data_IF_320659197925
#
_entry.id   IF_320659197925
#
_cell.length_a   1.000
_cell.length_b   1.000
_cell.length_c   1.000
_cell.angle_alpha   90.00
_cell.angle_beta   90.00
_cell.angle_gamma   90.00
#
_symmetry.space_group_name_H-M   'P 1'
#
loop_
_entity.id
_entity.type
_entity.pdbx_description
1 polymer ?
#
# COMPACT_ATOMS: atom_id res chain seq x y z
N UNK A 1 6.46 16.73 9.23
CA UNK A 1 6.16 16.58 8.24
C UNK A 1 5.83 18.49 7.17
N UNK A 2 6.52 18.18 6.27
CA UNK A 2 6.61 19.49 5.19
C UNK A 2 5.65 19.37 3.99
N UNK A 3 5.33 20.01 3.87
CA UNK A 3 4.05 20.55 2.32
C UNK A 3 5.13 20.91 1.28
N UNK A 4 5.56 20.34 0.53
CA UNK A 4 6.47 20.79 -0.75
C UNK A 4 5.89 21.35 -1.57
N UNK A 5 4.94 21.17 -2.20
CA UNK A 5 3.89 21.14 -3.05
C UNK A 5 2.02 21.10 -3.31
N UNK A 6 1.28 21.94 -4.06
CA UNK A 6 0.51 21.36 -4.01
C UNK A 6 -0.21 21.69 -5.46
N UNK A 7 -0.39 21.00 -6.32
CA UNK A 7 -1.66 20.92 -7.66
C UNK A 7 -2.86 21.35 -7.42
N UNK A 8 -3.13 22.29 -7.72
CA UNK A 8 -4.64 23.15 -8.16
C UNK A 8 -4.98 22.52 -9.72
N UNK A 9 -5.73 21.78 -10.06
CA UNK A 9 -6.24 21.41 -11.53
C UNK A 9 -7.40 20.29 -11.98
N UNK A 10 -8.18 20.79 -12.94
CA UNK A 10 -8.97 19.66 -13.42
C UNK A 10 -8.32 18.52 -13.64
N UNK A 11 -6.88 18.54 -14.38
CA UNK A 11 -6.49 17.30 -14.76
C UNK A 11 -5.20 17.34 -13.80
N UNK A 12 -5.23 15.96 -13.74
CA UNK A 12 -3.78 15.36 -12.62
C UNK A 12 -2.37 15.98 -13.38
N UNK A 13 -1.43 15.65 -12.14
CA UNK A 13 -0.29 16.83 -13.45
C UNK A 13 0.59 15.91 -13.41
N UNK A 14 1.35 16.03 -15.17
CA UNK A 14 2.51 15.51 -15.66
C UNK A 14 3.71 15.30 -14.05
N UNK A 15 4.08 14.12 -13.31
CA UNK A 15 4.92 14.23 -12.66
C UNK A 15 6.43 14.88 -12.78
N UNK A 16 6.93 14.67 -14.46
CA UNK A 16 7.92 15.24 -14.33
C UNK A 16 8.28 16.76 -14.88
N UNK A 17 6.34 17.50 -15.08
CA UNK A 17 6.76 18.77 -14.94
C UNK A 17 6.75 19.26 -13.64
N UNK A 18 6.09 18.81 -12.88
CA UNK A 18 5.20 19.31 -11.53
C UNK A 18 6.39 19.28 -10.46
N UNK A 19 7.26 18.17 -10.41
CA UNK A 19 8.11 17.31 -9.18
C UNK A 19 9.39 18.23 -10.04
N UNK A 20 9.37 19.03 -11.00
CA UNK A 20 11.17 19.38 -11.48
C UNK A 20 11.83 20.09 -10.41
N UNK A 21 11.15 21.32 -10.19
CA UNK A 21 11.75 22.34 -9.27
C UNK A 21 11.93 21.59 -7.67
N UNK A 22 11.29 20.97 -7.35
CA UNK A 22 11.31 20.52 -5.93
C UNK A 22 12.51 19.42 -6.11
N UNK A 23 12.89 18.26 -7.07
CA UNK A 23 13.55 17.77 -7.14
C UNK A 23 15.30 18.17 -7.49
N UNK A 24 15.10 19.39 -8.44
CA UNK A 24 15.85 20.25 -8.62
C UNK A 24 16.83 20.83 -7.49
N UNK A 25 16.05 21.66 -6.50
CA UNK A 25 15.92 22.00 -5.38
C UNK A 25 16.57 21.02 -4.15
N UNK A 26 16.10 20.14 -3.94
CA UNK A 26 16.50 19.16 -3.15
C UNK A 26 18.13 18.52 -3.96
N UNK A 27 18.44 18.25 -4.75
CA UNK A 27 19.65 17.72 -5.12
C UNK A 27 20.39 19.40 -5.00
N UNK A 28 20.54 20.42 -4.96
CA UNK A 28 21.19 21.30 -4.52
C UNK A 28 21.34 21.43 -3.28
N UNK A 29 20.22 20.93 -2.68
CA UNK A 29 20.10 20.81 -1.29
C UNK A 29 20.91 19.95 -0.64
N UNK A 30 21.40 18.58 -1.37
CA UNK A 30 22.03 17.86 -1.27
C UNK A 30 23.84 17.94 -1.66
N UNK A 31 24.12 18.94 -2.16
CA UNK A 31 25.25 19.06 -2.20
C UNK A 31 26.04 20.33 -1.29
N UNK A 32 25.03 20.97 -0.61
CA UNK A 32 25.50 22.00 0.58
C UNK A 32 25.18 21.20 2.02
N UNK A 33 26.34 21.59 2.85
CA UNK A 33 26.22 21.73 4.47
C UNK A 33 24.97 22.88 4.97
N UNK A 34 23.56 22.01 5.31
CA UNK A 34 23.05 22.79 5.81
C UNK A 34 23.25 23.09 6.99
N UNK A 35 23.22 24.31 7.42
CA UNK A 35 23.70 24.78 8.63
C UNK A 35 22.53 24.73 9.92
N UNK A 36 22.39 24.47 10.89
CA UNK A 36 21.38 24.75 11.79
C UNK A 36 21.72 25.22 13.36
N UNK A 37 21.85 26.32 13.89
CA UNK A 37 22.64 26.86 14.64
C UNK A 37 24.52 26.42 14.51
N UNK A 38 25.18 25.41 15.23
CA UNK A 38 26.39 25.11 15.19
C UNK A 38 26.53 24.01 14.64
N UNK A 39 25.72 23.54 13.97
CA UNK A 39 25.69 22.05 13.35
C UNK A 39 25.31 22.15 12.13
N UNK A 40 26.25 21.09 11.07
CA UNK A 40 25.81 20.94 9.84
C UNK A 40 24.92 19.38 9.60
N UNK A 41 24.38 19.65 9.21
CA UNK A 41 23.18 18.44 8.11
C UNK A 41 23.37 18.51 7.11
N UNK A 42 23.67 16.57 6.75
CA UNK A 42 23.67 16.12 5.45
C UNK A 42 22.29 15.79 5.16
N UNK A 43 21.09 16.00 4.00
CA UNK A 43 20.09 15.75 3.60
C UNK A 43 20.41 14.59 3.12
N UNK A 44 19.44 13.55 3.07
CA UNK A 44 19.29 12.19 2.18
C UNK A 44 17.90 11.85 2.47
N UNK A 45 17.45 11.52 1.25
CA UNK A 45 16.56 10.96 0.80
C UNK A 45 15.89 9.46 0.52
N UNK A 46 15.39 8.62 1.50
CA UNK A 46 15.86 7.33 1.94
C UNK A 46 14.96 6.63 1.23
N UNK A 47 13.19 7.18 1.09
CA UNK A 47 12.59 6.39 0.01
C UNK A 47 11.09 7.28 -0.22
N UNK A 48 10.37 6.62 -0.99
CA UNK A 48 8.92 6.94 -1.32
C UNK A 48 7.73 6.53 -1.50
N UNK A 49 6.81 6.48 -0.66
CA UNK A 49 5.22 5.91 -0.71
C UNK A 49 4.18 6.76 -1.06
N UNK A 50 3.35 5.83 -1.19
CA UNK A 50 1.93 6.17 -1.81
C UNK A 50 1.25 5.15 -2.35
N UNK A 51 -0.10 5.38 -2.49
CA UNK A 51 -0.88 4.74 -3.54
C UNK A 51 -0.51 4.04 -4.88
N UNK A 52 -0.95 3.07 -5.28
CA UNK A 52 -0.32 2.47 -6.66
C UNK A 52 -0.45 3.57 -7.86
N UNK A 53 -1.59 4.04 -7.91
CA UNK A 53 -1.58 4.95 -9.22
C UNK A 53 -0.85 6.38 -9.42
N UNK A 54 -0.49 6.67 -8.25
CA UNK A 54 0.45 7.68 -7.78
C UNK A 54 2.28 7.27 -8.17
N UNK A 55 2.46 6.18 -7.35
CA UNK A 55 3.51 5.76 -7.39
C UNK A 55 3.70 4.85 -8.98
N UNK A 56 3.02 4.79 -9.63
CA UNK A 56 3.55 4.36 -11.26
C UNK A 56 3.90 5.39 -12.01
N UNK A 57 3.20 6.39 -11.99
CA UNK A 57 3.96 7.62 -12.23
C UNK A 57 4.96 8.37 -12.30
N UNK A 58 5.07 8.18 -10.98
CA UNK A 58 6.75 8.79 -10.52
C UNK A 58 7.55 8.23 -10.46
N UNK A 59 7.58 6.71 -10.52
CA UNK A 59 8.87 5.96 -10.93
C UNK A 59 8.29 5.56 -12.41
N UNK A 60 7.35 6.01 -13.55
CA UNK A 60 7.97 5.60 -14.67
C UNK A 60 7.29 4.09 -15.45
N UNK A 61 5.97 3.35 -14.44
CA UNK A 61 6.16 2.21 -14.45
C UNK A 61 4.78 1.72 -15.08
N UNK A 62 4.45 0.60 -15.72
CA UNK A 62 2.87 0.38 -16.11
C UNK A 62 2.09 0.21 -14.59
N UNK A 63 0.99 0.69 -15.07
CA UNK A 63 -0.05 0.16 -13.58
C UNK A 63 -0.59 -0.89 -13.52
N UNK A 64 -1.31 -0.92 -12.37
CA UNK A 64 -1.88 -2.23 -11.91
C UNK A 64 -2.52 -3.23 -12.45
N UNK A 65 -3.03 -3.23 -13.45
CA UNK A 65 -3.86 -4.15 -14.09
C UNK A 65 -2.67 -4.29 -15.54
N UNK A 66 -1.51 -4.20 -15.82
CA UNK A 66 -0.72 -4.53 -16.44
C UNK A 66 0.24 -6.07 -16.49
N UNK A 67 1.13 -6.40 -17.34
CA UNK A 67 0.71 -8.08 -16.84
C UNK A 67 2.37 -8.03 -16.60
N UNK A 68 3.31 -7.14 -16.34
CA UNK A 68 4.81 -7.20 -15.62
C UNK A 68 4.87 -5.86 -14.56
N UNK A 69 3.65 -5.67 -13.48
CA UNK A 69 3.38 -4.72 -13.15
C UNK A 69 4.09 -4.27 -11.65
N UNK A 70 4.46 -5.52 -11.20
CA UNK A 70 5.47 -5.22 -9.71
C UNK A 70 6.87 -4.74 -9.83
N UNK A 71 6.90 -3.60 -9.30
CA UNK A 71 8.29 -3.14 -8.53
C UNK A 71 9.50 -4.07 -8.23
N UNK A 72 8.92 -4.93 -7.78
CA UNK A 72 9.89 -5.75 -7.03
C UNK A 72 10.24 -6.80 -7.77
N UNK A 73 9.90 -7.29 -8.60
CA UNK A 73 9.89 -8.99 -8.87
C UNK A 73 9.23 -9.04 -10.25
N UNK A 74 9.89 -10.13 -10.94
CA UNK A 74 9.25 -10.64 -12.31
C UNK A 74 8.10 -11.61 -12.24
N UNK A 75 7.55 -11.77 -11.48
CA UNK A 75 6.16 -11.92 -11.50
C UNK A 75 4.98 -11.37 -12.20
N UNK A 76 4.83 -12.18 -13.61
CA UNK A 76 4.05 -12.04 -14.43
C UNK A 76 2.50 -12.52 -14.04
N UNK A 77 1.54 -11.49 -14.40
CA UNK A 77 0.10 -11.35 -14.16
C UNK A 77 -0.52 -12.37 -15.56
N UNK A 78 -1.35 -13.28 -15.20
CA UNK A 78 -2.33 -14.00 -16.14
C UNK A 78 -3.61 -12.88 -16.14
N UNK A 79 -4.35 -13.07 -17.13
CA UNK A 79 -5.50 -12.55 -17.42
C UNK A 79 -6.49 -14.12 -17.26
N UNK A 80 -8.05 -14.00 -16.17
CA UNK A 80 -8.32 -15.06 -15.58
C UNK A 80 -9.52 -14.66 -15.34
N UNK A 81 -11.14 -14.34 -15.58
CA UNK A 81 -12.10 -14.34 -15.41
C UNK A 81 -12.11 -12.52 -15.53
N UNK A 82 -11.79 -12.55 -16.92
CA UNK A 82 -11.82 -10.90 -16.96
C UNK A 82 -10.86 -9.92 -15.85
N UNK A 83 -10.42 -10.70 -15.06
CA UNK A 83 -9.28 -9.84 -14.49
C UNK A 83 -8.03 -10.53 -14.42
N UNK A 84 -7.43 -9.17 -13.95
CA UNK A 84 -5.83 -9.26 -14.46
C UNK A 84 -5.22 -10.33 -12.68
N UNK A 85 -4.51 -11.66 -12.69
CA UNK A 85 -4.11 -12.13 -11.44
C UNK A 85 -2.42 -12.43 -11.51
N UNK A 86 -2.37 -12.51 -10.47
CA UNK A 86 -0.61 -12.54 -10.01
C UNK A 86 -0.99 -13.75 -9.37
N UNK A 87 -0.30 -15.02 -9.41
CA UNK A 87 -0.75 -15.96 -9.14
C UNK A 87 0.58 -16.34 -8.08
N UNK A 88 0.15 -17.15 -6.53
CA UNK A 88 1.60 -17.70 -6.44
C UNK A 88 2.49 -18.36 -6.93
N UNK A 89 3.72 -17.95 -6.69
CA UNK A 89 4.86 -19.09 -6.93
C UNK A 89 5.98 -18.89 -6.01
N UNK A 90 6.01 -20.17 -5.32
CA UNK A 90 6.79 -20.51 -4.59
C UNK A 90 8.39 -19.77 -4.18
N UNK A 91 8.92 -19.31 -5.78
CA UNK A 91 10.04 -18.81 -6.50
C UNK A 91 9.82 -17.95 -6.36
N UNK A 92 9.98 -16.77 -6.39
CA UNK A 92 10.08 -15.30 -7.06
C UNK A 92 11.59 -14.95 -7.56
N UNK A 93 11.82 -14.43 -8.66
CA UNK A 93 12.61 -13.73 -9.17
C UNK A 93 12.75 -12.05 -8.65
N UNK A 94 13.64 -11.40 -7.99
CA UNK A 94 13.33 -9.80 -7.14
C UNK A 94 14.54 -9.19 -8.69
N UNK A 95 13.74 -8.19 -8.30
CA UNK A 95 14.58 -6.97 -9.49
C UNK A 95 16.10 -6.84 -8.68
N UNK A 96 16.92 -6.47 -9.21
CA UNK A 96 17.99 -5.88 -8.54
C UNK A 96 18.40 -4.64 -9.13
N UNK A 97 18.87 -3.64 -8.24
CA UNK A 97 19.55 -2.15 -8.56
C UNK A 97 19.48 -2.10 -9.91
N UNK A 98 20.79 -3.16 -10.44
CA UNK A 98 21.29 -2.67 -11.54
C UNK A 98 20.33 -3.26 -12.85
N UNK A 99 19.39 -4.54 -12.87
CA UNK A 99 18.58 -4.81 -13.76
C UNK A 99 17.42 -3.52 -13.53
N UNK A 100 16.98 -3.15 -13.00
CA UNK A 100 15.84 -1.79 -12.49
C UNK A 100 16.40 -0.91 -13.33
N UNK A 101 17.50 -0.57 -13.16
CA UNK A 101 18.20 0.80 -14.09
C UNK A 101 18.02 0.24 -15.63
N UNK A 102 18.96 -0.62 -15.79
CA UNK A 102 19.05 -1.23 -17.07
C UNK A 102 17.72 -0.88 -17.26
N UNK A 103 17.09 -1.47 -17.37
CA UNK A 103 15.21 -1.98 -17.86
C UNK A 103 15.01 -0.49 -17.92
N UNK A 104 14.88 0.55 -16.95
CA UNK A 104 14.54 2.09 -17.06
C UNK A 104 15.47 2.64 -17.98
N UNK A 105 16.59 2.79 -18.28
CA UNK A 105 17.18 3.39 -18.94
C UNK A 105 16.91 2.92 -20.27
N UNK A 106 16.86 1.92 -20.77
CA UNK A 106 16.37 1.44 -22.36
C UNK A 106 14.90 1.45 -22.51
N UNK A 107 14.03 1.73 -22.05
CA UNK A 107 12.33 2.16 -22.03
C UNK A 107 12.74 3.56 -22.02
N UNK A 108 13.38 4.03 -21.51
CA UNK A 108 13.70 5.45 -22.01
C UNK A 108 14.37 5.98 -23.18
N UNK A 109 14.99 5.17 -23.53
CA UNK A 109 15.90 5.70 -24.76
C UNK A 109 15.26 5.13 -26.42
N UNK A 110 14.39 3.78 -25.87
CA UNK A 110 13.75 2.79 -26.80
C UNK A 110 12.44 3.28 -26.87
N UNK A 111 12.06 4.11 -26.21
CA UNK A 111 10.76 4.31 -25.47
C UNK A 111 9.63 3.35 -25.76
N UNK A 112 9.74 2.26 -25.71
CA UNK A 112 9.09 1.16 -25.72
C UNK A 112 8.97 0.33 -24.19
N UNK A 113 8.55 -0.09 -23.98
CA UNK A 113 8.01 -1.17 -22.73
C UNK A 113 9.25 -1.61 -22.27
N UNK A 114 9.63 -2.04 -21.65
CA UNK A 114 11.10 -2.93 -21.35
C UNK A 114 10.50 -3.49 -19.60
N UNK A 115 10.42 -4.61 -19.28
CA UNK A 115 9.66 -5.37 -17.82
C UNK A 115 8.71 -4.24 -17.00
N UNK A 116 8.04 -3.82 -17.68
CA UNK A 116 7.22 -2.34 -16.81
C UNK A 116 7.70 -1.36 -16.66
N UNK A 117 8.60 -1.33 -17.21
CA UNK A 117 9.20 0.22 -17.28
C UNK A 117 9.04 1.20 -18.60
N UNK A 118 8.48 2.28 -18.11
CA UNK A 118 8.06 2.97 -19.33
C UNK A 118 9.00 3.90 -19.90
N UNK A 119 9.79 4.47 -18.53
CA UNK A 119 11.19 5.42 -18.55
C UNK A 119 11.69 5.18 -17.48
N UNK A 120 12.66 6.40 -17.05
CA UNK A 120 12.85 6.89 -15.83
C UNK A 120 12.27 7.27 -14.95
N UNK A 121 12.65 7.17 -13.18
CA UNK A 121 11.76 8.09 -12.58
C UNK A 121 12.46 9.74 -12.54
N UNK A 122 11.83 10.77 -12.42
CA UNK A 122 12.12 11.96 -11.68
C UNK A 122 13.04 11.55 -10.88
N UNK A 123 12.85 10.65 -9.72
CA UNK A 123 13.26 10.65 -8.41
C UNK A 123 14.66 9.45 -8.54
N UNK A 124 15.17 9.00 -9.80
CA UNK A 124 16.11 7.83 -10.18
C UNK A 124 17.23 8.59 -9.69
N UNK A 125 18.07 9.75 -10.13
CA UNK A 125 19.19 10.59 -9.94
C UNK A 125 19.17 11.42 -8.03
N UNK A 126 17.78 11.41 -7.25
CA UNK A 126 18.11 11.96 -6.34
C UNK A 126 17.96 11.00 -4.76
N UNK A 127 17.36 9.89 -5.19
CA UNK A 127 17.70 8.95 -3.55
C UNK A 127 18.73 8.51 -3.48
N UNK A 128 18.72 8.28 -2.08
CA UNK A 128 20.04 7.65 -1.36
C UNK A 128 19.80 6.20 -1.52
N UNK A 129 18.91 5.52 -1.44
CA UNK A 129 18.57 4.17 -1.54
C UNK A 129 17.92 3.82 -3.16
N UNK A 130 19.09 2.64 -3.90
CA UNK A 130 18.54 3.18 -5.25
C UNK A 130 17.10 1.99 -5.30
N UNK A 131 16.53 2.55 -6.69
CA UNK A 131 15.21 1.61 -7.06
C UNK A 131 15.92 0.42 -7.48
N UNK A 132 14.50 -0.81 -6.76
CA UNK A 132 13.39 -0.38 -6.25
C UNK A 132 13.51 -0.47 -4.88
N UNK A 133 14.65 -0.61 -4.25
CA UNK A 133 14.80 -0.69 -2.35
C UNK A 133 14.49 0.82 -2.00
N UNK A 134 14.36 2.00 -2.81
CA UNK A 134 13.65 2.85 -1.72
C UNK A 134 12.01 3.01 -1.71
N UNK A 135 11.49 1.92 -2.53
CA UNK A 135 10.00 2.23 -2.75
C UNK A 135 9.35 1.13 -1.48
N UNK A 136 8.60 2.05 -0.60
CA UNK A 136 7.97 2.14 0.61
C UNK A 136 6.54 1.53 0.09
N UNK A 137 5.78 0.55 0.26
CA UNK A 137 4.81 0.07 0.15
C UNK A 137 3.45 0.58 1.50
N UNK A 138 2.68 1.21 0.99
CA UNK A 138 1.69 1.47 1.94
C UNK A 138 0.81 0.69 2.37
N UNK A 139 1.17 0.50 3.89
CA UNK A 139 -0.12 -0.36 4.57
C UNK A 139 -1.06 0.35 4.74
N UNK A 140 -1.37 1.55 4.36
CA UNK A 140 -3.27 2.21 4.55
C UNK A 140 -3.78 1.81 3.13
N UNK A 141 -3.30 1.96 2.18
CA UNK A 141 -3.86 1.83 0.92
C UNK A 141 -3.39 0.34 0.03
N UNK A 142 -2.65 -0.61 0.91
CA UNK A 142 -2.21 -2.01 0.08
C UNK A 142 -2.50 -2.69 1.15
N UNK A 143 -2.53 -2.51 2.50
CA UNK A 143 -3.44 -3.71 3.26
C UNK A 143 -5.03 -3.32 3.45
N UNK A 144 -4.89 -2.45 4.11
CA UNK A 144 -6.29 -1.77 4.66
C UNK A 144 -7.72 -1.48 3.74
N UNK A 145 -7.21 -0.59 2.75
CA UNK A 145 -8.43 0.23 1.43
C UNK A 145 -7.87 -1.36 1.01
N UNK A 146 -6.88 -1.81 0.36
CA UNK A 146 -6.61 -2.64 -0.37
C UNK A 146 -7.41 -4.08 -0.35
N UNK A 147 -6.50 -5.00 0.29
CA UNK A 147 -6.75 -6.11 0.89
C UNK A 147 -7.99 -6.50 1.92
N UNK A 148 -7.56 -5.87 3.33
CA UNK A 148 -8.69 -6.23 4.24
C UNK A 148 -9.96 -5.82 3.53
N UNK A 149 -10.07 -4.91 2.83
CA UNK A 149 -11.35 -4.14 2.22
C UNK A 149 -11.92 -5.22 1.14
N UNK A 150 -11.20 -5.90 0.56
CA UNK A 150 -11.71 -6.65 -0.86
C UNK A 150 -12.06 -8.19 -0.52
N UNK A 151 -11.27 -8.79 0.79
CA UNK A 151 -11.41 -9.90 1.38
C UNK A 151 -12.88 -9.95 2.11
N UNK A 152 -12.75 -8.41 3.12
CA UNK A 152 -14.11 -8.22 3.95
C UNK A 152 -15.77 -8.07 2.88
N UNK A 153 -15.48 -7.57 1.54
CA UNK A 153 -16.41 -7.44 0.86
C UNK A 153 -16.96 -8.99 0.69
N UNK A 154 -15.67 -9.66 0.11
CA UNK A 154 -16.20 -11.23 -0.36
C UNK A 154 -16.59 -12.04 0.91
N UNK A 155 -16.17 -12.01 1.75
CA UNK A 155 -16.64 -12.87 3.08
C UNK A 155 -17.96 -12.23 2.71
N UNK A 156 -18.09 -11.12 3.21
CA UNK A 156 -19.86 -10.59 3.74
C UNK A 156 -20.74 -11.37 2.05
N UNK A 157 -20.37 -11.09 1.17
CA UNK A 157 -21.48 -11.39 0.16
C UNK A 157 -21.34 -12.85 0.02
N UNK A 158 -20.75 -13.69 0.46
CA UNK A 158 -20.72 -14.84 0.28
C UNK A 158 -21.70 -15.15 1.43
N UNK A 159 -22.25 -14.35 2.70
CA UNK A 159 -22.73 -15.07 3.66
C UNK A 159 -24.38 -14.84 3.44
N UNK A 160 -24.89 -15.78 3.68
CA UNK A 160 -26.25 -15.73 4.01
C UNK A 160 -27.16 -14.20 4.43
N UNK A 161 -28.22 -13.59 4.41
CA UNK A 161 -29.11 -13.02 4.85
C UNK A 161 -29.30 -12.52 6.29
N UNK A 162 -29.15 -14.04 6.96
CA UNK A 162 -28.99 -13.92 8.35
C UNK A 162 -28.11 -13.98 9.28
N UNK A 163 -26.93 -14.60 8.29
CA UNK A 163 -25.59 -14.22 8.91
C UNK A 163 -24.58 -13.04 8.65
N UNK A 164 -25.13 -11.77 7.68
CA UNK A 164 -25.12 -11.30 7.36
C UNK A 164 -25.30 -9.89 8.28
N UNK A 165 -26.64 -10.20 9.00
CA UNK A 165 -27.32 -9.85 9.84
C UNK A 165 -26.47 -9.76 11.21
N UNK A 166 -26.49 -11.26 11.82
CA UNK A 166 -25.96 -11.94 12.60
C UNK A 166 -24.01 -10.77 12.74
N UNK A 167 -23.52 -10.98 11.89
CA UNK A 167 -21.85 -10.49 11.66
C UNK A 167 -22.27 -8.84 12.22
N UNK A 168 -22.98 -7.88 11.36
CA UNK A 168 -23.12 -6.76 11.46
C UNK A 168 -23.91 -6.55 12.87
N UNK A 169 -24.80 -7.12 13.58
CA UNK A 169 -24.70 -7.13 15.16
C UNK A 169 -23.74 -7.31 16.01
N UNK A 170 -22.96 -8.38 15.50
CA UNK A 170 -21.75 -8.46 16.61
C UNK A 170 -20.54 -7.24 16.44
N UNK A 171 -20.39 -6.70 15.19
CA UNK A 171 -19.24 -5.87 14.50
C UNK A 171 -20.10 -4.26 15.79
N UNK A 172 -21.52 -4.40 15.92
CA UNK A 172 -22.22 -3.06 16.35
C UNK A 172 -21.67 -3.28 18.16
N UNK A 173 -21.75 -4.54 18.23
CA UNK A 173 -21.62 -4.98 20.02
C UNK A 173 -20.27 -4.83 20.34
N UNK A 174 -19.13 -4.84 19.46
CA UNK A 174 -17.85 -5.36 19.74
C UNK A 174 -17.47 -4.10 20.53
N UNK A 175 -17.00 -4.53 21.67
CA UNK A 175 -16.26 -3.31 22.81
C UNK A 175 -15.16 -3.64 22.39
N UNK A 176 -14.26 -1.81 22.44
CA UNK A 176 -13.12 -1.06 22.15
C UNK A 176 -12.47 -0.48 23.58
N UNK A 177 -10.94 -0.76 23.63
CA UNK A 177 -10.86 0.27 24.86
C UNK A 177 -11.25 2.34 24.70
N UNK A 178 -11.24 2.49 26.13
CA UNK A 178 -11.58 4.21 25.68
C UNK A 178 -10.57 4.74 24.64
N UNK A 179 -9.36 4.33 24.14
CA UNK A 179 -8.72 4.93 23.52
C UNK A 179 -8.65 4.61 22.17
N UNK A 180 -9.30 3.99 22.01
CA UNK A 180 -9.37 3.80 20.07
C UNK A 180 -10.48 4.80 19.91
N UNK A 181 -10.34 5.20 18.89
CA UNK A 181 -10.83 6.86 18.46
C UNK A 181 -11.99 6.29 17.57
N UNK A 182 -12.01 5.43 17.18
CA UNK A 182 -13.26 4.82 16.01
C UNK A 182 -13.67 3.35 16.81
N UNK A 183 -14.68 2.74 16.55
CA UNK A 183 -15.39 2.06 15.97
C UNK A 183 -15.59 1.28 14.63
N UNK A 184 -16.10 -0.15 14.79
CA UNK A 184 -16.36 -0.56 13.16
C UNK A 184 -17.62 -0.28 12.90
N UNK A 185 -17.96 0.72 11.88
CA UNK A 185 -19.74 0.62 11.13
C UNK A 185 -19.81 -0.94 10.63
N UNK A 186 -21.23 -1.48 10.83
CA UNK A 186 -21.25 -2.52 9.98
C UNK A 186 -20.99 -2.39 8.47
N UNK A 187 -21.27 -3.51 7.88
CA UNK A 187 -20.64 -3.48 6.44
C UNK A 187 -21.76 -2.89 5.36
N UNK A 188 -22.98 -3.21 5.77
CA UNK A 188 -24.67 -2.32 4.94
C UNK A 188 -23.64 -0.97 4.57
N UNK A 189 -22.77 -0.17 5.56
CA UNK A 189 -22.17 1.24 4.97
C UNK A 189 -20.94 0.90 4.73
N UNK A 190 -20.30 -0.13 4.17
CA UNK A 190 -19.17 -0.57 3.20
C UNK A 190 -18.18 0.74 2.86
N UNK A 191 -19.04 1.31 1.45
CA UNK A 191 -18.39 2.41 1.02
C UNK A 191 -17.73 3.79 2.39
N UNK A 192 -18.67 4.01 2.90
CA UNK A 192 -18.54 4.75 4.25
C UNK A 192 -17.06 4.33 5.35
N UNK A 193 -16.55 3.05 5.59
CA UNK A 193 -15.70 2.71 6.26
C UNK A 193 -14.42 3.52 5.85
N UNK A 194 -13.97 4.08 6.79
CA UNK A 194 -12.66 4.68 7.15
C UNK A 194 -11.67 3.48 7.21
N UNK A 195 -10.17 3.69 6.84
CA UNK A 195 -8.71 3.06 6.83
C UNK A 195 -8.99 2.71 8.61
N UNK A 196 -8.67 3.19 9.65
CA UNK A 196 -8.55 3.40 10.92
C UNK A 196 -9.61 2.54 11.47
N UNK A 197 -10.84 2.24 10.84
CA UNK A 197 -12.27 1.16 11.06
C UNK A 197 -11.79 0.20 10.78
N UNK A 198 -10.87 -0.39 9.90
CA UNK A 198 -10.76 -1.59 8.60
C UNK A 198 -9.40 -2.07 9.46
N UNK A 199 -8.20 -1.58 10.18
CA UNK A 199 -7.28 -1.63 10.78
C UNK A 199 -8.22 -2.38 12.36
N UNK A 200 -9.31 -1.50 12.95
CA UNK A 200 -9.62 -1.91 14.07
C UNK A 200 -10.52 -3.83 13.58
N UNK A 201 -11.61 -3.53 12.32
CA UNK A 201 -11.51 -4.77 11.62
C UNK A 201 -10.91 -6.17 11.39
N UNK A 202 -9.69 -5.73 10.98
CA UNK A 202 -8.55 -6.44 10.96
C UNK A 202 -8.68 -7.50 11.60
N UNK A 203 -7.49 -6.55 12.98
CA UNK A 203 -6.58 -7.22 13.96
C UNK A 203 -7.92 -7.44 15.44
N UNK A 204 -9.24 -7.04 15.18
CA UNK A 204 -10.13 -7.54 16.36
C UNK A 204 -11.63 -7.97 16.26
N UNK A 205 -12.14 -7.86 14.91
CA UNK A 205 -13.14 -8.40 14.54
C UNK A 205 -13.19 -9.19 13.56
N UNK A 206 -12.20 -9.40 12.58
CA UNK A 206 -12.67 -10.44 11.75
C UNK A 206 -12.65 -11.76 12.56
N UNK A 207 -11.34 -12.26 12.75
CA UNK A 207 -11.57 -13.76 13.61
C UNK A 207 -12.95 -14.25 14.43
N UNK A 208 -12.90 -13.25 16.05
CA UNK A 208 -13.87 -13.09 16.69
C UNK A 208 -15.56 -13.60 16.44
N UNK A 209 -15.85 -12.49 15.59
CA UNK A 209 -16.94 -12.56 14.94
C UNK A 209 -17.38 -13.32 13.85
N UNK A 210 -16.18 -13.69 13.12
CA UNK A 210 -16.83 -15.13 12.16
C UNK A 210 -16.67 -16.33 12.56
N UNK A 211 -16.14 -16.77 13.58
CA UNK A 211 -15.73 -17.85 13.97
C UNK A 211 -16.74 -18.60 14.04
N UNK A 212 -18.07 -17.97 14.53
CA UNK A 212 -18.94 -18.63 14.12
C UNK A 212 -20.29 -19.06 13.30
N UNK A 213 -19.63 -18.23 12.47
CA UNK A 213 -19.63 -18.12 11.01
C UNK A 213 -19.69 -18.84 9.40
N UNK A 214 -18.39 -18.44 10.15
CA UNK A 214 -17.69 -19.02 8.94
C UNK A 214 -17.01 -20.62 9.12
N UNK A 215 -17.12 -21.56 7.92
CA UNK A 215 -16.80 -22.75 8.02
C UNK A 215 -14.61 -22.88 8.49
N UNK A 216 -14.99 -23.92 9.30
CA UNK A 216 -13.19 -23.82 10.18
C UNK A 216 -12.02 -23.47 9.25
N UNK A 217 -11.79 -24.15 8.18
CA UNK A 217 -11.34 -24.32 7.41
C UNK A 217 -11.10 -22.65 6.50
N UNK A 218 -12.41 -21.94 6.41
CA UNK A 218 -12.10 -20.54 6.07
C UNK A 218 -11.57 -19.26 6.85
N UNK A 219 -11.96 -19.51 8.26
CA UNK A 219 -11.43 -18.81 9.58
C UNK A 219 -10.00 -19.46 9.46
N UNK A 220 -9.81 -20.73 9.80
CA UNK A 220 -8.28 -20.95 9.78
C UNK A 220 -7.20 -20.10 8.51
N UNK A 221 -7.34 -20.30 7.29
CA UNK A 221 -6.62 -19.37 6.23
C UNK A 221 -6.97 -18.07 6.46
N UNK A 222 -8.63 -17.18 6.77
CA UNK A 222 -8.25 -15.99 7.32
C UNK A 222 -7.53 -15.60 8.30
N UNK A 223 -7.44 -16.43 9.03
CA UNK A 223 -6.14 -16.36 10.59
C UNK A 223 -4.84 -16.28 10.23
N UNK A 224 -4.19 -17.27 8.98
CA UNK A 224 -2.76 -17.16 8.58
C UNK A 224 -2.31 -15.32 8.19
N UNK A 225 -3.40 -14.81 7.66
CA UNK A 225 -3.31 -13.45 7.09
C UNK A 225 -3.27 -12.79 7.87
N UNK A 226 -4.49 -12.38 9.17
CA UNK A 226 -4.28 -11.78 10.26
C UNK A 226 -3.32 -12.04 10.88
N UNK A 227 -3.24 -12.83 11.39
CA UNK A 227 -1.22 -13.20 11.96
C UNK A 227 -0.48 -12.74 11.30
N UNK A 228 -0.03 -12.90 9.92
CA UNK A 228 0.99 -12.52 9.57
C UNK A 228 0.93 -11.08 9.29
N UNK A 229 0.33 -10.38 9.27
CA UNK A 229 0.24 -8.86 9.27
C UNK A 229 -0.44 -8.38 10.75
N UNK A 230 -0.46 -9.03 12.16
CA UNK A 230 -0.18 -8.91 13.02
C UNK A 230 1.24 -8.39 13.44
N UNK A 231 2.12 -9.44 13.05
CA UNK A 231 3.60 -10.17 13.47
C UNK A 231 4.17 -8.62 12.55
N UNK A 232 4.12 -8.21 11.30
CA UNK A 232 4.54 -7.15 11.03
C UNK A 232 4.20 -5.96 11.17
N UNK A 233 3.03 -5.82 11.90
CA UNK A 233 2.38 -4.06 12.49
C UNK A 233 3.12 -4.13 13.78
N UNK A 234 3.43 -5.10 14.60
CA UNK A 234 4.15 -4.81 16.07
C UNK A 234 5.39 -4.76 15.58
N UNK A 235 6.31 -3.88 16.64
CA UNK A 235 7.45 -3.77 16.52
C UNK A 235 8.03 -5.25 17.19
N UNK A 236 9.70 -5.52 17.23
CA UNK A 236 9.93 -6.59 16.87
C UNK A 236 9.67 -7.86 18.41
N UNK A 237 8.53 -8.95 17.90
CA UNK A 237 7.84 -9.55 18.88
C UNK A 237 8.85 -10.98 18.84
N UNK A 238 9.45 -11.31 17.91
CA UNK A 238 9.95 -12.73 18.14
C UNK A 238 11.54 -12.40 17.11
N UNK A 239 11.95 -11.11 17.93
CA UNK A 239 13.26 -10.97 17.32
C UNK A 239 13.43 -11.06 15.83
N UNK A 240 14.52 -11.41 15.33
CA UNK A 240 14.29 -11.96 13.72
C UNK A 240 13.74 -12.75 12.91
N UNK A 241 13.38 -13.36 13.80
CA UNK A 241 12.19 -14.78 13.15
C UNK A 241 11.34 -14.22 12.59
N UNK A 242 10.80 -12.67 13.54
CA UNK A 242 9.28 -11.89 13.19
C UNK A 242 8.88 -12.46 11.67
N UNK A 243 9.82 -11.46 10.85
CA UNK A 243 9.48 -11.26 9.33
C UNK A 243 9.49 -12.51 8.66
N UNK A 244 10.49 -13.40 9.07
CA UNK A 244 10.45 -15.21 8.30
C UNK A 244 9.18 -15.66 8.59
N UNK A 245 8.71 -15.66 9.99
CA UNK A 245 7.52 -16.35 10.60
C UNK A 245 6.00 -15.70 9.77
N UNK A 246 6.22 -14.12 9.76
CA UNK A 246 5.12 -13.44 9.19
C UNK A 246 4.84 -14.21 7.76
N UNK A 247 5.96 -14.26 6.83
CA UNK A 247 6.55 -14.52 5.42
C UNK A 247 5.69 -15.71 5.08
N UNK A 248 6.18 -16.68 6.33
CA UNK A 248 5.43 -18.55 6.08
C UNK A 248 4.20 -18.31 6.34
N UNK A 249 3.60 -17.55 7.05
CA UNK A 249 2.36 -17.66 7.52
C UNK A 249 1.34 -16.62 6.16
N UNK A 250 1.50 -15.64 5.78
CA UNK A 250 1.38 -14.91 4.20
C UNK A 250 1.49 -16.27 2.84
N UNK A 251 2.74 -16.70 2.83
CA UNK A 251 2.86 -17.88 1.77
C UNK A 251 1.66 -18.69 1.73
N UNK A 252 1.55 -19.07 3.18
CA UNK A 252 0.45 -20.25 2.78
C UNK A 252 -1.13 -19.77 2.76
N UNK A 253 -1.32 -18.41 2.88
CA UNK A 253 -2.41 -17.73 2.95
C UNK A 253 -2.42 -17.08 1.19
N UNK A 254 -1.46 -16.79 0.84
CA UNK A 254 -1.46 -16.47 -0.90
C UNK A 254 -1.36 -18.02 -1.60
N UNK A 255 -1.03 -19.32 -1.17
CA UNK A 255 -1.04 -20.30 -1.81
C UNK A 255 -1.96 -20.61 -1.91
N UNK A 256 -2.98 -20.65 -0.87
CA UNK A 256 -4.31 -21.49 -0.45
C UNK A 256 -5.44 -20.40 -1.53
N UNK A 257 -5.34 -19.51 -1.59
CA UNK A 257 -5.57 -17.74 -2.04
C UNK A 257 -7.31 -18.09 -2.68
N UNK A 258 -6.98 -18.79 -3.80
CA UNK A 258 -7.80 -19.33 -4.71
C UNK A 258 -8.90 -20.07 -4.34
N UNK A 259 -8.74 -21.07 -3.37
CA UNK A 259 -9.53 -21.91 -3.20
C UNK A 259 -10.81 -21.29 -2.45
N UNK A 260 -10.48 -19.95 -1.32
CA UNK A 260 -10.66 -19.27 -0.36
C UNK A 260 -11.62 -17.87 -1.31
N UNK A 261 -11.29 -17.61 -2.03
CA UNK A 261 -11.31 -16.09 -2.55
C UNK A 261 -11.28 -16.14 -4.22
N UNK A 262 -12.21 -16.71 -4.80
CA UNK A 262 -12.11 -16.94 -6.49
C UNK A 262 -11.64 -15.69 -7.04
N UNK A 263 -10.85 -15.62 -7.83
CA UNK A 263 -10.51 -14.43 -8.80
C UNK A 263 -10.08 -13.35 -8.00
N UNK A 264 -9.62 -12.99 -6.96
CA UNK A 264 -9.01 -12.19 -5.92
C UNK A 264 -7.42 -11.60 -5.76
N UNK A 265 -6.52 -12.91 -6.22
CA UNK A 265 -4.92 -12.59 -6.84
C UNK A 265 -4.65 -11.39 -7.23
N UNK A 266 -5.33 -10.44 -7.08
CA UNK A 266 -4.89 -9.80 -7.89
C UNK A 266 -3.47 -8.59 -7.26
N UNK A 267 -3.07 -7.55 -7.86
CA UNK A 267 -1.69 -6.70 -7.51
C UNK A 267 -1.64 -6.13 -5.91
N UNK A 268 -2.45 -5.65 -5.62
CA UNK A 268 -2.70 -5.38 -4.15
C UNK A 268 -2.31 -6.75 -3.05
N UNK A 269 -2.61 -7.71 -3.52
CA UNK A 269 -2.42 -8.97 -2.51
C UNK A 269 -0.91 -9.50 -3.17
N UNK A 270 -0.40 -9.74 -4.02
CA UNK A 270 0.76 -9.61 -4.71
C UNK A 270 1.69 -8.62 -3.84
N UNK A 271 1.40 -7.53 -3.60
CA UNK A 271 2.72 -6.57 -3.12
C UNK A 271 2.87 -7.24 -1.56
N UNK A 272 2.04 -7.43 -1.02
CA UNK A 272 2.31 -8.34 0.29
C UNK A 272 3.67 -8.95 0.72
N UNK A 273 3.46 -10.28 -0.42
CA UNK A 273 4.95 -10.68 -0.43
C UNK A 273 6.47 -10.28 -0.33
N UNK A 274 6.25 -9.31 -0.47
CA UNK A 274 7.29 -8.03 -0.19
C UNK A 274 7.54 -7.30 1.31
N UNK A 275 6.53 -7.78 1.62
CA UNK A 275 6.68 -7.16 3.36
C UNK A 275 7.27 -7.84 4.20
N UNK A 276 8.22 -8.92 4.01
CA UNK A 276 8.88 -9.23 4.93
C UNK A 276 10.05 -8.68 4.62
N UNK A 277 10.53 -8.40 3.35
CA UNK A 277 11.59 -7.47 2.83
C UNK A 277 11.67 -6.19 3.52
N UNK A 278 10.20 -5.10 3.27
CA UNK A 278 9.82 -4.55 3.95
C UNK A 278 9.90 -3.61 5.40
N UNK A 279 9.43 -5.02 6.49
CA UNK A 279 9.48 -4.66 7.25
C UNK A 279 11.31 -4.91 8.41
N UNK A 280 11.98 -6.02 7.11
CA UNK A 280 13.50 -5.83 7.55
C UNK A 280 14.01 -4.19 7.57
N UNK A 281 13.39 -3.58 6.41
CA UNK A 281 14.26 -2.41 5.87
C UNK A 281 13.87 -1.32 6.48
N UNK A 282 12.69 -1.41 7.31
CA UNK A 282 11.78 -0.09 7.61
C UNK A 282 11.63 -0.17 9.04
N UNK A 283 11.45 -1.49 9.31
CA UNK A 283 10.84 -1.72 10.65
C UNK A 283 8.91 -1.82 10.76
N UNK A 284 8.45 -2.05 11.38
CA UNK A 284 7.00 -2.35 11.81
C UNK A 284 5.97 -1.39 10.54
N UNK A 285 4.87 -2.17 10.64
CA UNK A 285 4.01 -1.71 9.20
C UNK A 285 3.12 -0.41 9.88
N UNK A 286 2.76 -0.48 11.28
CA UNK A 286 2.35 1.33 12.12
C UNK A 286 3.08 2.03 12.03
N UNK A 287 4.16 1.74 11.26
CA UNK A 287 5.16 2.94 11.18
C UNK A 287 5.12 3.61 10.21
N UNK A 288 4.66 2.92 9.09
CA UNK A 288 4.76 2.91 7.48
C UNK A 288 3.32 2.92 6.77
N UNK A 289 2.91 4.34 6.31
CA UNK A 289 1.90 4.54 5.27
C UNK A 289 1.58 5.63 5.55
N UNK A 290 0.16 6.22 4.65
CA UNK A 290 0.25 7.62 4.12
C UNK A 290 -1.16 8.06 5.13
N UNK A 291 -1.36 7.72 6.11
CA UNK A 291 -1.91 8.31 7.26
C UNK A 291 -2.06 9.57 7.60
N UNK A 292 -1.03 9.73 8.06
CA UNK A 292 -0.96 11.87 8.15
C UNK A 292 -0.50 12.21 6.70
N UNK A 293 -0.70 11.85 5.31
CA UNK A 293 -0.59 12.69 4.28
C UNK A 293 -2.06 12.92 4.14
N UNK A 294 -2.69 11.46 3.81
CA UNK A 294 -4.54 11.52 3.73
C UNK A 294 -5.00 12.77 4.99
N UNK A 295 -5.10 12.92 6.21
CA UNK A 295 -5.13 13.61 7.35
C UNK A 295 -4.75 15.16 6.75
N UNK A 296 -3.31 15.21 6.27
CA UNK A 296 -3.17 16.70 5.88
C UNK A 296 -3.97 17.19 4.20
N UNK A 297 -4.32 16.15 3.46
CA UNK A 297 -4.86 16.40 2.57
C UNK A 297 -5.94 16.91 2.79
N UNK A 298 -6.84 15.73 3.15
CA UNK A 298 -8.07 16.46 3.85
C UNK A 298 -8.42 18.02 4.69
N UNK A 299 -7.22 18.01 5.68
CA UNK A 299 -7.26 19.47 6.24
C UNK A 299 -7.26 20.40 5.12
N UNK A 300 -5.87 20.37 4.11
CA UNK A 300 -6.11 21.53 3.64
C UNK A 300 -7.34 21.45 2.28
N UNK A 301 -7.83 20.42 1.81
CA UNK A 301 -9.01 20.80 1.17
C UNK A 301 -10.23 21.19 1.75
N UNK A 302 -10.21 21.11 3.50
CA UNK A 302 -11.34 21.72 4.64
C UNK A 302 -11.75 23.26 4.48
N UNK A 303 -9.59 22.92 4.77
CA UNK A 303 -9.85 24.83 5.05
C UNK A 303 -9.56 25.54 4.07
N UNK A 304 -9.80 25.14 2.87
CA UNK A 304 -9.46 26.16 1.90
C UNK A 304 -10.78 27.71 1.48
N UNK A 305 -9.92 28.67 1.86
CA UNK A 305 -11.23 30.49 1.97
C UNK A 305 -11.33 30.54 0.65
N UNK A 306 -12.53 30.08 -0.44
CA UNK A 306 -12.45 31.30 -2.24
C UNK A 306 -13.90 31.11 -2.56
N UNK A 307 -14.15 32.11 -3.14
CA UNK A 307 -15.38 32.30 -3.76
C UNK A 307 -15.45 31.80 -5.22
N UNK A 308 -14.81 30.84 -6.01
CA UNK A 308 -14.64 30.10 -6.43
C UNK A 308 -13.74 28.04 -6.38
N UNK A 309 -15.25 27.51 -6.72
CA UNK A 309 -14.65 26.05 -6.25
C UNK A 309 -13.55 25.41 -6.13
N UNK A 310 -12.54 26.35 -6.33
CA UNK A 310 -10.98 25.26 -6.32
C UNK A 310 -10.51 24.12 -5.52
N UNK A 311 -11.54 24.34 -4.25
CA UNK A 311 -10.71 23.17 -2.78
C UNK A 311 -11.34 21.91 -3.45
N UNK A 312 -12.51 22.01 -4.64
CA UNK A 312 -12.99 20.76 -4.78
C UNK A 312 -11.91 19.94 -5.92
N UNK A 313 -11.61 20.88 -6.32
CA UNK A 313 -9.70 20.50 -7.28
C UNK A 313 -8.68 20.28 -6.95
N UNK A 314 -8.55 20.97 -5.02
CA UNK A 314 -6.99 19.96 -4.46
C UNK A 314 -7.81 18.65 -4.49
N UNK A 315 -6.94 17.78 -5.72
CA UNK A 315 -7.16 16.28 -5.71
C UNK A 315 -6.57 15.55 -5.00
N UNK A 316 -7.81 14.71 -4.52
CA UNK A 316 -6.95 13.16 -3.90
C UNK A 316 -6.70 12.54 -4.88
N UNK A 317 -5.43 12.45 -4.95
CA UNK A 317 -4.67 11.44 -5.54
C UNK A 317 -3.74 10.71 -4.08
N UNK A 318 -4.80 9.75 -3.59
CA UNK A 318 -5.41 8.83 -3.97
C UNK A 318 -4.84 7.98 -4.71
#
# INVERSE_FOLDING_TARGET
MVLMSIWVGYTEPEPDIWLKSIVNELKYLKTQDIKVKNTNYNLKVYGITGDCPALKKILNFIGHGGYDCCWFCYVHGEHKNGKRQYLYQRSIRLRNTQAYLHASNEAHRTQLRVNGHLGKSILQNLLDVQLPDSIVIDYLHVTLLGHVKTIGAAIYHELKPFQRSTFDSQLKRQRFPHFFNRKVRPFTEFSNIKSTELRNLLFYCLLPNLEAILPLEKLAHLALYVCSIRLLHEQVLLGDETGIIADQLFSKFYEDHEQHYNGLQNYVLHLHVHYSKMYKNHGALANIGCFGQEDLIGNVSSNHHGTRYHGELITFTT
#
